data_IF_044707149317
#
_entry.id   IF_044707149317
#
_cell.length_a   1.000
_cell.length_b   1.000
_cell.length_c   1.000
_cell.angle_alpha   90.00
_cell.angle_beta   90.00
_cell.angle_gamma   90.00
#
_symmetry.space_group_name_H-M   'P 1'
#
loop_
_entity.id
_entity.type
_entity.pdbx_description
1 polymer ?
#
# COMPACT_ATOMS: atom_id res chain seq x y z
N UNK A 1 -13.76 6.39 -4.23
CA UNK A 1 -13.13 4.94 -4.03
C UNK A 1 -11.97 5.24 -2.62
N UNK A 2 -11.25 6.28 -2.90
CA UNK A 2 -10.22 6.27 -2.31
C UNK A 2 -10.57 6.59 -0.64
N UNK A 3 -11.88 7.44 -0.10
CA UNK A 3 -12.25 7.55 1.11
C UNK A 3 -12.45 6.09 1.76
N UNK A 4 -13.15 5.35 0.96
CA UNK A 4 -12.98 4.19 1.20
C UNK A 4 -12.50 2.96 1.82
N UNK A 5 -11.78 2.91 0.56
CA UNK A 5 -10.12 2.44 0.56
C UNK A 5 -9.62 2.34 1.77
N UNK A 6 -9.24 3.94 2.76
CA UNK A 6 -8.75 4.11 3.92
C UNK A 6 -9.33 3.86 4.84
N UNK A 7 -10.68 3.42 4.67
CA UNK A 7 -11.11 3.35 6.29
C UNK A 7 -11.01 1.11 6.00
N UNK A 8 -11.51 0.92 5.08
CA UNK A 8 -11.05 -0.91 4.62
C UNK A 8 -9.98 -1.23 4.79
N UNK A 9 -8.94 0.07 4.56
CA UNK A 9 -7.41 -0.64 4.69
C UNK A 9 -6.55 -0.18 6.51
N UNK A 10 -7.18 1.02 6.44
CA UNK A 10 -6.45 1.42 7.84
C UNK A 10 -6.77 0.68 8.74
N UNK A 11 -8.16 0.66 8.79
CA UNK A 11 -8.64 -0.32 10.14
C UNK A 11 -8.12 -1.67 10.73
N UNK A 12 -8.12 -2.57 9.68
CA UNK A 12 -7.68 -3.46 9.71
C UNK A 12 -6.18 -3.68 9.42
N UNK A 13 -5.53 -2.89 9.60
CA UNK A 13 -4.16 -2.99 9.07
C UNK A 13 -3.76 -2.29 10.58
N UNK A 14 -4.35 -1.34 11.24
CA UNK A 14 -3.92 -0.96 12.46
C UNK A 14 -4.46 -2.16 13.26
N UNK A 15 -5.33 -3.23 13.32
CA UNK A 15 -5.84 -4.35 14.04
C UNK A 15 -4.69 -5.19 14.04
N UNK A 16 -4.18 -5.63 13.11
CA UNK A 16 -3.24 -6.38 12.52
C UNK A 16 -1.61 -6.17 13.36
N UNK A 17 -1.20 -5.20 13.80
CA UNK A 17 0.37 -4.31 14.41
C UNK A 17 -0.11 -3.65 15.52
N UNK A 18 -1.60 -3.36 16.06
CA UNK A 18 -1.30 -2.23 17.19
C UNK A 18 -1.76 -3.21 18.25
N UNK A 19 -2.36 -2.41 19.29
CA UNK A 19 -2.99 -3.30 20.67
C UNK A 19 -3.83 -4.36 19.90
N UNK A 20 -4.53 -4.17 18.98
CA UNK A 20 -5.07 -5.59 18.79
C UNK A 20 -4.90 -6.20 18.50
N UNK A 21 -3.32 -6.70 18.50
CA UNK A 21 -2.62 -7.99 17.51
C UNK A 21 -2.85 -8.57 18.85
N UNK A 22 -2.51 -7.98 20.23
CA UNK A 22 -2.58 -9.02 21.31
C UNK A 22 -3.76 -9.55 21.42
N UNK A 23 -5.12 -9.34 21.27
CA UNK A 23 -6.01 -10.31 21.27
C UNK A 23 -6.63 -11.01 20.06
N UNK A 24 -5.54 -11.46 18.91
CA UNK A 24 -5.81 -12.26 18.11
C UNK A 24 -5.05 -13.79 18.09
N UNK A 25 -5.72 -15.02 17.70
CA UNK A 25 -5.27 -16.33 18.12
C UNK A 25 -4.05 -16.30 17.31
N UNK A 26 -3.07 -17.05 18.25
CA UNK A 26 -1.97 -17.51 18.28
C UNK A 26 -1.02 -18.18 16.55
N UNK A 27 -2.15 -18.94 16.28
CA UNK A 27 -2.31 -19.58 15.04
C UNK A 27 -2.69 -18.27 13.83
N UNK A 28 -3.56 -17.32 13.82
CA UNK A 28 -3.54 -16.47 12.93
C UNK A 28 -2.41 -15.90 12.98
N UNK A 29 -1.85 -15.28 13.86
CA UNK A 29 -0.54 -14.36 14.29
C UNK A 29 0.19 -14.98 13.57
N UNK A 30 0.42 -16.06 13.50
CA UNK A 30 1.69 -16.31 12.64
C UNK A 30 1.38 -16.46 11.40
N UNK A 31 0.35 -16.52 10.75
CA UNK A 31 -0.21 -16.55 9.51
C UNK A 31 -0.03 -14.91 9.02
N UNK A 32 -0.26 -14.06 10.07
CA UNK A 32 -0.52 -12.67 9.63
C UNK A 32 1.32 -12.35 9.35
N UNK A 33 2.04 -12.66 10.11
CA UNK A 33 3.57 -12.78 10.60
C UNK A 33 4.13 -13.50 9.25
N UNK A 34 3.80 -14.35 8.87
CA UNK A 34 4.49 -15.06 7.44
C UNK A 34 3.92 -14.63 5.81
N UNK A 35 2.48 -13.68 6.11
CA UNK A 35 2.19 -13.27 5.27
C UNK A 35 2.79 -12.02 4.74
N UNK A 36 3.40 -11.09 5.96
CA UNK A 36 4.00 -9.47 6.10
C UNK A 36 5.09 -9.76 5.43
N UNK A 37 5.64 -11.07 5.77
CA UNK A 37 7.28 -11.64 5.36
C UNK A 37 7.38 -11.70 3.97
N UNK A 38 6.25 -11.65 3.05
CA UNK A 38 5.97 -12.02 1.86
C UNK A 38 6.23 -10.98 0.93
N UNK A 39 6.69 -11.36 -0.43
CA UNK A 39 6.95 -10.13 -1.67
C UNK A 39 5.75 -9.69 -2.00
N UNK A 40 5.46 -8.40 -2.18
CA UNK A 40 3.91 -7.77 -2.20
C UNK A 40 3.80 -8.34 -3.79
N UNK A 41 4.32 -8.54 -5.00
CA UNK A 41 4.52 -8.95 -5.99
C UNK A 41 3.75 -10.37 -6.27
N UNK A 42 4.44 -11.12 -5.68
CA UNK A 42 3.94 -12.49 -5.67
C UNK A 42 2.74 -12.71 -4.79
N UNK A 43 1.83 -11.81 -4.19
CA UNK A 43 0.92 -12.50 -3.46
C UNK A 43 -0.18 -10.99 -3.73
N UNK A 44 0.01 -9.95 -4.24
CA UNK A 44 -1.13 -8.56 -4.56
C UNK A 44 -0.98 -9.04 -6.40
N UNK A 45 -0.28 -9.29 -6.69
CA UNK A 45 0.20 -9.01 -8.44
C UNK A 45 0.25 -10.27 -8.73
N UNK A 46 -1.16 -10.84 -8.51
CA UNK A 46 -1.33 -12.21 -9.18
C UNK A 46 -1.07 -12.38 -10.69
N UNK A 47 -0.69 -11.71 -11.98
CA UNK A 47 -0.48 -11.64 -12.61
C UNK A 47 0.86 -11.54 -13.13
N UNK A 48 2.44 -12.14 -13.18
CA UNK A 48 3.46 -11.87 -13.58
C UNK A 48 3.50 -11.72 -15.30
N UNK A 49 2.78 -11.61 -15.93
CA UNK A 49 2.39 -11.33 -17.52
C UNK A 49 1.94 -10.18 -17.47
N UNK A 50 1.40 -9.21 -16.59
CA UNK A 50 1.17 -7.56 -16.94
C UNK A 50 2.03 -6.94 -16.37
N UNK A 51 2.22 -5.98 -17.25
CA UNK A 51 3.11 -4.70 -16.70
C UNK A 51 2.86 -4.23 -15.53
N UNK A 52 2.88 -4.60 -14.17
CA UNK A 52 2.35 -3.86 -12.95
C UNK A 52 2.50 -2.15 -13.18
N UNK A 53 1.67 -1.75 -12.65
CA UNK A 53 1.56 -0.32 -12.56
C UNK A 53 2.47 -0.09 -11.39
N UNK A 54 3.00 -0.62 -10.92
CA UNK A 54 3.28 -0.33 -9.33
C UNK A 54 4.70 -0.19 -9.25
N UNK A 55 4.93 1.37 -9.09
CA UNK A 55 6.18 2.03 -9.00
C UNK A 55 6.28 2.47 -7.63
N UNK A 56 7.82 2.23 -6.98
CA UNK A 56 8.21 3.05 -6.01
C UNK A 56 9.50 3.59 -5.97
N UNK A 57 9.42 4.88 -5.30
CA UNK A 57 10.37 5.78 -5.25
C UNK A 57 10.83 6.13 -3.82
N UNK A 58 12.31 5.87 -3.38
CA UNK A 58 12.70 6.18 -1.88
C UNK A 58 13.67 7.33 -1.73
N UNK A 59 13.79 7.79 -0.69
CA UNK A 59 14.84 8.01 -0.25
C UNK A 59 14.38 9.98 -0.83
N UNK A 60 13.24 9.90 -0.76
CA UNK A 60 12.60 11.24 -1.63
C UNK A 60 12.51 12.74 -0.38
N UNK A 61 13.31 13.52 -1.09
CA UNK A 61 13.28 14.72 -0.05
C UNK A 61 12.51 16.05 -0.46
N UNK A 62 11.17 15.80 0.10
CA UNK A 62 10.75 16.58 -0.16
C UNK A 62 10.67 17.75 0.84
N UNK A 63 10.16 19.00 -0.08
CA UNK A 63 10.65 20.19 0.71
C UNK A 63 9.24 21.18 1.33
N UNK A 64 8.05 20.38 1.50
CA UNK A 64 6.80 21.20 1.10
C UNK A 64 6.71 22.09 0.10
N UNK A 65 5.01 22.59 -0.26
CA UNK A 65 4.89 23.34 -0.82
C UNK A 65 3.46 22.12 -2.22
N UNK A 66 3.90 22.67 -3.49
CA UNK A 66 2.85 22.26 -4.40
C UNK A 66 3.22 21.02 -4.58
N UNK A 67 3.30 19.87 -4.28
CA UNK A 67 3.28 18.53 -4.45
C UNK A 67 3.88 17.90 -5.46
N UNK A 68 2.88 18.25 -6.81
CA UNK A 68 2.98 17.69 -8.01
C UNK A 68 4.26 18.19 -8.62
N UNK A 69 4.76 19.46 -8.27
CA UNK A 69 5.51 20.73 -8.72
C UNK A 69 6.90 19.88 -8.28
N UNK A 70 6.99 19.48 -6.85
CA UNK A 70 8.09 19.29 -6.07
C UNK A 70 8.53 17.35 -6.15
N UNK A 71 7.55 16.87 -6.32
CA UNK A 71 7.72 15.32 -6.62
C UNK A 71 7.90 15.46 -8.64
N UNK A 72 8.05 15.96 -9.19
CA UNK A 72 7.93 15.71 -10.70
C UNK A 72 9.26 15.15 -10.74
N UNK A 73 10.50 15.81 -10.39
CA UNK A 73 11.23 15.11 -10.89
C UNK A 73 12.07 13.73 -10.27
N UNK A 74 11.13 13.74 -9.37
CA UNK A 74 11.18 12.11 -8.29
C UNK A 74 10.62 10.98 -9.31
N UNK A 75 9.52 11.65 -9.75
CA UNK A 75 8.33 10.82 -10.51
C UNK A 75 9.20 10.10 -11.46
N UNK A 76 10.35 10.98 -12.52
CA UNK A 76 10.88 9.97 -13.14
C UNK A 76 11.99 8.87 -13.34
N UNK A 77 12.08 8.96 -11.91
CA UNK A 77 13.06 7.79 -11.27
C UNK A 77 12.55 6.75 -10.53
N UNK A 78 10.98 6.45 -10.47
CA UNK A 78 10.36 6.23 -9.85
C UNK A 78 10.54 3.83 -10.71
N UNK A 79 10.90 3.49 -9.53
CA UNK A 79 11.48 1.79 -10.28
C UNK A 79 10.39 0.79 -9.78
N UNK A 80 10.11 0.16 -10.63
CA UNK A 80 9.34 -0.94 -10.77
C UNK A 80 8.78 -1.75 -9.35
N UNK A 81 8.29 -1.81 -8.46
CA UNK A 81 8.02 -2.78 -7.21
C UNK A 81 8.64 -4.04 -7.42
N UNK A 82 9.66 -4.48 -6.88
CA UNK A 82 10.63 -5.68 -7.03
C UNK A 82 9.97 -6.70 -5.78
N UNK A 83 10.72 -8.09 -5.88
CA UNK A 83 10.75 -8.86 -5.09
C UNK A 83 11.15 -8.70 -3.88
N UNK A 84 12.54 -7.56 -3.59
CA UNK A 84 12.67 -7.00 -2.42
C UNK A 84 11.82 -6.04 -1.89
N UNK A 85 10.58 -5.47 -2.09
CA UNK A 85 9.27 -5.11 -1.01
C UNK A 85 8.60 -6.08 -0.79
N UNK A 86 8.97 -6.02 0.73
CA UNK A 86 7.73 -6.70 1.62
C UNK A 86 6.62 -6.48 1.52
N UNK A 87 5.72 -7.14 1.69
CA UNK A 87 4.26 -6.53 2.07
C UNK A 87 4.16 -5.34 3.35
N UNK A 88 4.62 -5.62 4.31
CA UNK A 88 4.77 -4.97 5.39
C UNK A 88 5.56 -3.59 4.77
N UNK A 89 6.36 -3.48 4.52
CA UNK A 89 6.87 -2.01 4.18
C UNK A 89 6.00 -1.72 3.05
N UNK A 90 5.18 -2.12 2.25
CA UNK A 90 4.42 -1.49 1.40
C UNK A 90 3.02 -0.68 1.54
N UNK A 91 2.56 -1.99 2.63
CA UNK A 91 1.50 -1.65 3.13
C UNK A 91 1.72 -0.43 4.19
N UNK A 92 2.66 -0.13 4.90
CA UNK A 92 3.38 0.74 5.75
C UNK A 92 3.07 2.34 5.01
N UNK A 93 3.50 2.28 4.24
CA UNK A 93 3.43 3.36 2.87
C UNK A 93 2.41 3.44 2.92
N UNK A 94 1.50 2.64 1.91
CA UNK A 94 -0.18 3.20 1.86
C UNK A 94 -0.71 3.48 3.10
N UNK A 95 -0.69 3.12 3.83
CA UNK A 95 -1.19 3.25 5.45
C UNK A 95 -1.00 5.02 6.14
N UNK A 96 0.13 5.00 6.29
CA UNK A 96 0.84 6.60 6.39
C UNK A 96 0.34 7.38 5.73
N UNK A 97 0.33 7.17 3.98
CA UNK A 97 0.00 8.16 3.19
C UNK A 97 -1.53 8.61 3.42
N UNK A 98 -2.47 7.22 3.51
CA UNK A 98 -3.63 7.48 3.63
C UNK A 98 -4.30 8.06 4.73
N UNK A 99 -3.86 7.74 6.35
CA UNK A 99 -3.79 8.45 7.42
C UNK A 99 -3.52 9.76 7.49
N UNK A 100 -2.52 10.60 6.62
CA UNK A 100 -2.28 11.79 6.73
C UNK A 100 -2.81 12.37 5.54
N UNK A 101 -3.34 11.73 4.48
CA UNK A 101 -3.86 12.77 3.36
C UNK A 101 -3.01 12.62 2.40
N UNK A 102 -1.88 12.24 2.60
CA UNK A 102 -0.52 12.50 2.02
C UNK A 102 -1.03 11.33 -0.08
N UNK A 103 -1.99 11.24 -0.55
CA UNK A 103 -2.94 10.94 -1.63
C UNK A 103 -2.78 11.93 -2.71
N UNK A 104 -1.76 11.75 -3.63
CA UNK A 104 -2.26 12.69 -4.69
C UNK A 104 -2.48 12.00 -6.29
N UNK A 105 -2.89 12.70 -6.83
CA UNK A 105 -3.43 11.93 -8.48
C UNK A 105 -2.87 12.57 -9.84
N UNK A 106 -2.36 12.02 -10.91
CA UNK A 106 -2.33 12.73 -12.09
C UNK A 106 -3.21 12.22 -13.15
N UNK A 107 -3.47 12.71 -14.31
CA UNK A 107 -3.90 12.70 -15.30
C UNK A 107 -5.17 13.69 -15.58
N UNK A 108 -5.36 13.74 -17.23
CA UNK A 108 -6.83 15.17 -17.28
C UNK A 108 -7.90 15.14 -17.27
N UNK A 109 -8.69 13.91 -18.37
CA UNK A 109 -9.69 13.15 -18.26
C UNK A 109 -10.43 12.37 -16.92
N UNK A 110 -9.08 11.68 -16.71
CA UNK A 110 -9.62 10.58 -15.45
C UNK A 110 -8.30 10.89 -14.55
N UNK A 111 -8.45 9.70 -13.36
CA UNK A 111 -7.01 9.27 -12.89
C UNK A 111 -6.66 8.16 -13.90
N UNK A 112 -5.37 8.61 -14.25
CA UNK A 112 -4.42 7.41 -14.56
C UNK A 112 -3.30 6.74 -14.03
N UNK A 113 -2.94 7.75 -12.70
CA UNK A 113 -2.40 7.43 -11.68
C UNK A 113 -2.62 8.21 -10.19
N UNK A 114 -2.14 7.13 -9.19
CA UNK A 114 -2.20 7.79 -7.73
C UNK A 114 -1.12 7.61 -7.19
N UNK A 115 -0.50 8.19 -6.23
CA UNK A 115 0.48 8.56 -6.00
C UNK A 115 0.49 8.72 -4.10
N UNK A 116 0.90 7.58 -3.53
CA UNK A 116 1.18 7.58 -1.70
C UNK A 116 2.35 8.09 -1.41
N UNK A 117 2.01 8.95 -0.76
CA UNK A 117 3.57 9.92 -0.22
C UNK A 117 3.93 9.61 1.57
N UNK A 118 4.57 9.06 1.98
CA UNK A 118 5.09 8.17 2.98
C UNK A 118 6.17 9.79 3.30
N UNK A 119 5.88 11.03 3.95
CA UNK A 119 7.08 11.58 4.70
C UNK A 119 7.86 11.38 5.15
N UNK A 120 7.41 10.25 6.21
CA UNK A 120 8.36 9.40 7.39
C UNK A 120 9.22 8.38 6.95
N UNK A 121 8.94 7.68 5.76
CA UNK A 121 9.98 6.81 5.27
C UNK A 121 10.50 7.19 3.95
N UNK A 122 10.06 8.93 3.78
CA UNK A 122 10.94 9.29 2.07
C UNK A 122 10.53 8.56 1.26
N UNK A 123 9.61 8.07 1.35
CA UNK A 123 8.83 7.10 0.08
C UNK A 123 7.74 7.53 -0.78
N UNK A 124 7.30 6.96 -1.71
CA UNK A 124 6.27 7.60 -2.60
C UNK A 124 6.08 6.26 -3.17
N UNK A 125 4.60 5.60 -3.43
CA UNK A 125 4.21 4.29 -4.55
C UNK A 125 3.10 4.98 -5.62
N UNK A 126 3.45 4.97 -6.50
CA UNK A 126 2.84 4.99 -7.62
C UNK A 126 2.29 4.13 -8.10
N UNK A 127 0.82 4.12 -8.89
CA UNK A 127 0.25 3.10 -9.27
C UNK A 127 -1.09 3.31 -9.98
N UNK A 128 -1.88 2.80 -10.71
CA UNK A 128 -2.95 3.18 -11.45
C UNK A 128 -4.02 2.56 -10.85
N UNK A 129 -5.47 2.84 -10.95
CA UNK A 129 -6.77 3.29 -9.99
C UNK A 129 -7.17 1.47 -10.16
N UNK A 130 -6.74 0.87 -11.63
CA UNK A 130 -7.51 -0.38 -11.72
C UNK A 130 -6.45 -1.99 -10.57
N UNK A 131 -5.36 -1.49 -11.15
CA UNK A 131 -3.93 -2.20 -10.00
C UNK A 131 -4.48 -1.56 -8.54
N UNK A 132 -4.77 -1.15 -8.42
CA UNK A 132 -5.16 -0.44 -6.97
C UNK A 132 -6.41 -1.11 -6.39
N UNK A 133 -7.60 -1.28 -7.50
CA UNK A 133 -8.69 -1.81 -7.14
C UNK A 133 -8.28 -3.18 -6.74
N UNK A 134 -7.68 -4.11 -7.64
CA UNK A 134 -7.26 -4.85 -7.63
C UNK A 134 -6.54 -5.89 -5.97
N UNK A 135 -5.55 -4.64 -6.05
CA UNK A 135 -5.13 -4.81 -4.65
C UNK A 135 -6.01 -4.83 -3.36
N UNK A 136 -7.09 -3.89 -3.19
CA UNK A 136 -7.92 -4.19 -2.29
C UNK A 136 -9.15 -4.98 -2.01
N UNK A 137 -9.57 -5.80 -3.42
CA UNK A 137 -10.22 -6.82 -3.45
C UNK A 137 -9.19 -8.08 -2.90
N UNK A 138 -7.92 -7.80 -3.53
CA UNK A 138 -7.08 -9.17 -2.91
C UNK A 138 -6.74 -8.99 -1.63
N UNK A 139 -6.59 -7.66 -1.01
CA UNK A 139 -6.41 -7.56 0.35
C UNK A 139 -7.59 -7.92 1.52
N UNK A 140 -9.31 -7.73 0.85
CA UNK A 140 -10.05 -8.07 1.37
C UNK A 140 -10.21 -9.58 1.65
N UNK A 141 -10.00 -10.01 0.58
CA UNK A 141 -10.10 -11.69 0.54
C UNK A 141 -9.34 -12.56 1.85
N UNK A 142 -7.89 -11.62 1.56
CA UNK A 142 -7.04 -12.03 2.31
C UNK A 142 -7.50 -11.73 4.43
N UNK A 143 -8.51 -10.79 4.21
CA UNK A 143 -8.77 -10.60 5.74
C UNK A 143 -10.04 -11.39 5.72
N UNK A 144 -10.84 -11.92 4.67
CA UNK A 144 -11.92 -13.17 4.86
C UNK A 144 -11.30 -14.15 5.53
N UNK A 145 -10.16 -14.49 4.93
CA UNK A 145 -9.45 -16.05 5.26
C UNK A 145 -9.06 -16.30 6.71
N UNK A 146 -8.72 -14.64 6.83
CA UNK A 146 -8.15 -14.71 8.53
C UNK A 146 -9.28 -15.35 9.27
N UNK A 147 -8.66 -16.33 10.18
CA UNK A 147 -9.90 -16.59 11.52
C UNK A 147 -9.05 -15.98 12.76
N UNK A 148 -10.46 -15.31 13.10
CA UNK A 148 -10.37 -14.55 14.30
C UNK A 148 -10.85 -15.13 15.60
N UNK A 149 -11.14 -16.84 15.75
CA UNK A 149 -12.23 -17.30 16.39
C UNK A 149 -13.61 -16.66 16.62
N UNK A 150 -13.94 -17.41 17.46
CA UNK A 150 -15.64 -17.17 17.82
C UNK A 150 -15.63 -15.96 18.57
N UNK A 151 -16.34 -14.71 18.44
CA UNK A 151 -16.13 -13.44 19.29
C UNK A 151 -17.42 -13.64 20.09
#
# INVERSE_FOLDING_TARGET
>A
MISIASSGFIIPYERLHSKGYDKIPKNTKKQIESFLKRDFIDFFICDKETTSSWHIGEDIIYKGGDFVKNLQPVLNDLKLVSEQHKVDYILRILRNAMAHGSIFTSGAAYIDKIYFFDERKKAVIEVSPDDFHLFLQNWFQYLSELDFGEV
#
